data_IF_460207568703
#
_entry.id   IF_460207568703
#
_cell.length_a   1.000
_cell.length_b   1.000
_cell.length_c   1.000
_cell.angle_alpha   90.00
_cell.angle_beta   90.00
_cell.angle_gamma   90.00
#
_symmetry.space_group_name_H-M   'P 1'
#
loop_
_entity.id
_entity.type
_entity.pdbx_description
1 polymer ?
#
# COMPACT_ATOMS: atom_id res chain seq x y z
N UNK A 1 -1.76 0.17 36.37
CA UNK A 1 -2.28 0.02 35.06
C UNK A 1 -1.51 -0.93 34.78
N UNK A 2 -2.40 -2.40 33.98
CA UNK A 2 -1.24 -3.37 34.10
C UNK A 2 -0.83 -3.20 32.16
N UNK A 3 0.72 -3.21 31.83
CA UNK A 3 1.07 -3.61 30.38
C UNK A 3 -0.06 -4.34 29.08
N UNK A 4 -1.01 -4.98 29.97
CA UNK A 4 -2.37 -5.22 28.55
C UNK A 4 -2.83 -4.69 28.66
N UNK A 5 -3.54 -3.82 29.82
CA UNK A 5 -4.29 -2.66 29.41
C UNK A 5 -4.26 -1.13 29.48
N UNK A 6 -2.54 -0.92 29.12
CA UNK A 6 -2.11 0.56 28.28
C UNK A 6 -2.24 -0.49 26.50
N UNK A 7 -1.87 -1.39 26.41
CA UNK A 7 -1.55 -1.60 24.83
C UNK A 7 -3.12 -1.93 24.21
N UNK A 8 -4.14 -2.62 25.39
CA UNK A 8 -5.81 -2.52 24.47
C UNK A 8 -6.52 -1.20 24.64
N UNK A 9 -5.81 0.26 26.03
CA UNK A 9 -6.31 1.21 25.44
C UNK A 9 -6.00 1.77 23.99
N UNK A 10 -4.26 1.50 23.94
CA UNK A 10 -4.07 2.14 22.66
C UNK A 10 -4.99 1.59 20.98
N UNK A 11 -4.97 0.05 21.43
CA UNK A 11 -5.78 -0.50 20.47
C UNK A 11 -7.16 -0.09 20.31
N UNK A 12 -7.80 0.27 21.39
CA UNK A 12 -9.20 1.10 21.71
C UNK A 12 -9.42 2.77 21.30
N UNK A 13 -7.87 3.27 20.67
CA UNK A 13 -7.62 4.09 19.92
C UNK A 13 -7.56 4.13 18.39
N UNK A 14 -7.52 2.94 18.20
CA UNK A 14 -7.06 3.26 16.82
C UNK A 14 -8.36 3.42 15.86
N UNK A 15 -8.84 3.95 14.61
CA UNK A 15 -9.65 4.54 14.09
C UNK A 15 -10.42 3.34 13.73
N UNK A 16 -11.93 3.63 13.92
CA UNK A 16 -12.81 2.43 13.49
C UNK A 16 -12.35 1.59 12.00
N UNK A 17 -12.77 0.32 11.97
CA UNK A 17 -12.89 -0.78 11.30
C UNK A 17 -13.58 0.41 9.58
N UNK A 18 -14.45 0.64 9.85
CA UNK A 18 -15.38 1.65 8.45
C UNK A 18 -14.02 2.70 8.13
N UNK A 19 -13.44 3.02 8.96
CA UNK A 19 -12.41 4.41 8.61
C UNK A 19 -11.20 4.17 8.13
N UNK A 20 -10.54 2.55 8.46
CA UNK A 20 -9.42 1.97 7.94
C UNK A 20 -10.19 1.62 7.06
N UNK A 21 -11.55 0.84 6.33
CA UNK A 21 -11.91 0.46 5.42
C UNK A 21 -11.79 2.03 4.06
N UNK A 22 -12.72 2.67 4.52
CA UNK A 22 -12.89 3.76 3.88
C UNK A 22 -11.44 4.64 3.42
N UNK A 23 -10.41 4.97 4.02
CA UNK A 23 -9.20 5.10 3.50
C UNK A 23 -8.56 4.39 2.78
N UNK A 24 -8.52 2.93 2.96
CA UNK A 24 -8.29 2.17 1.58
C UNK A 24 -9.32 2.11 0.24
N UNK A 25 -10.30 2.19 0.44
CA UNK A 25 -11.40 2.50 -0.70
C UNK A 25 -10.72 3.40 -1.28
N UNK A 26 -10.39 4.99 -0.22
CA UNK A 26 -9.68 6.22 -1.31
C UNK A 26 -8.59 5.74 -1.76
N UNK A 27 -7.89 5.43 -1.41
CA UNK A 27 -6.31 5.27 -1.96
C UNK A 27 -6.44 4.69 -2.92
N UNK A 28 -7.07 3.36 -3.14
CA UNK A 28 -7.30 2.34 -4.27
C UNK A 28 -8.02 3.20 -5.21
N UNK A 29 -9.00 4.39 -5.23
CA UNK A 29 -10.29 4.26 -6.53
C UNK A 29 -9.31 5.94 -6.86
N UNK A 30 -7.93 6.39 -6.20
CA UNK A 30 -6.91 7.09 -6.72
C UNK A 30 -6.24 6.74 -7.65
N UNK A 31 -6.11 5.82 -7.06
CA UNK A 31 -4.95 4.92 -8.06
C UNK A 31 -5.07 4.00 -9.42
N UNK A 32 -6.58 3.48 -9.05
CA UNK A 32 -6.78 3.55 -10.27
C UNK A 32 -7.60 4.28 -11.25
N UNK A 33 -8.14 5.86 -10.87
CA UNK A 33 -8.02 7.10 -11.70
C UNK A 33 -6.45 7.10 -12.51
N UNK A 34 -5.84 6.78 -11.73
CA UNK A 34 -4.32 7.37 -12.54
C UNK A 34 -3.73 6.04 -13.65
N UNK A 35 -4.15 5.11 -13.32
CA UNK A 35 -4.14 3.87 -13.79
C UNK A 35 -5.03 3.77 -15.56
N UNK A 36 -6.56 4.10 -15.07
CA UNK A 36 -6.90 4.90 -16.13
C UNK A 36 -6.28 5.99 -17.36
N UNK A 37 -6.02 6.99 -16.73
CA UNK A 37 -5.39 8.11 -17.24
C UNK A 37 -4.72 7.57 -18.41
N UNK A 38 -3.65 6.92 -17.61
CA UNK A 38 -1.85 6.14 -18.48
C UNK A 38 -3.07 5.28 -19.35
N UNK A 39 -3.27 4.02 -18.96
CA UNK A 39 -4.07 3.53 -19.93
C UNK A 39 -4.49 4.14 -21.65
N UNK A 40 -5.11 5.35 -21.29
CA UNK A 40 -5.66 6.06 -22.30
C UNK A 40 -4.78 6.44 -22.80
N UNK A 41 -3.73 7.52 -21.98
CA UNK A 41 -2.48 8.31 -22.66
C UNK A 41 -1.44 7.14 -23.92
N UNK A 42 -1.31 5.99 -23.04
CA UNK A 42 -1.06 4.98 -23.86
C UNK A 42 -1.44 4.60 -24.80
N UNK A 43 -2.46 4.30 -24.87
CA UNK A 43 -3.09 3.88 -26.38
C UNK A 43 -3.54 5.26 -26.74
N UNK A 44 -3.53 6.35 -26.86
CA UNK A 44 -3.06 7.33 -27.71
C UNK A 44 -2.09 7.34 -28.23
N UNK A 45 -0.94 7.68 -27.63
CA UNK A 45 0.62 7.21 -28.19
C UNK A 45 0.87 6.07 -28.66
N UNK A 46 0.59 4.68 -28.79
CA UNK A 46 0.55 3.22 -29.13
C UNK A 46 -0.09 3.47 -30.51
N UNK A 47 -1.31 4.93 -30.95
CA UNK A 47 -1.74 5.26 -32.29
C UNK A 47 -1.31 5.98 -33.04
N UNK A 48 -0.79 7.02 -32.14
CA UNK A 48 0.22 8.40 -32.81
C UNK A 48 1.81 7.55 -32.97
N UNK A 49 1.70 6.61 -32.61
CA UNK A 49 2.86 5.90 -32.92
C UNK A 49 2.94 5.34 -34.47
N UNK A 50 2.15 4.70 -34.61
CA UNK A 50 1.63 3.93 -35.78
C UNK A 50 1.49 4.56 -37.12
N UNK A 51 0.98 5.79 -36.86
CA UNK A 51 0.77 7.09 -37.68
C UNK A 51 2.30 7.94 -38.34
N UNK A 52 2.92 7.75 -37.21
CA UNK A 52 4.83 8.24 -37.45
C UNK A 52 5.20 7.02 -38.17
N UNK A 53 4.88 5.74 -37.78
CA UNK A 53 5.65 4.74 -38.62
C UNK A 53 5.07 5.05 -39.86
N UNK A 54 4.07 4.86 -40.48
CA UNK A 54 3.49 5.39 -42.00
C UNK A 54 3.98 6.74 -42.72
N UNK A 55 4.11 7.77 -41.79
CA UNK A 55 5.02 8.85 -42.58
C UNK A 55 6.07 8.62 -42.42
N UNK A 56 6.83 7.98 -42.00
CA UNK A 56 7.93 7.56 -42.07
C UNK A 56 8.37 7.02 -43.56
N UNK A 57 7.39 5.95 -43.48
CA UNK A 57 7.63 5.34 -44.68
C UNK A 57 7.42 5.94 -46.39
N UNK A 58 6.42 6.99 -46.49
CA UNK A 58 6.14 7.57 -47.37
C UNK A 58 7.36 8.79 -47.33
N UNK A 59 7.79 9.51 -46.27
CA UNK A 59 9.02 9.92 -46.21
C UNK A 59 10.43 9.38 -47.17
N UNK A 60 10.38 8.45 -46.90
CA UNK A 60 11.32 7.55 -47.63
C UNK A 60 11.13 7.15 -49.36
N UNK A 61 9.44 7.10 -49.88
CA UNK A 61 9.36 7.23 -51.25
C UNK A 61 9.06 8.77 -51.65
N UNK A 62 9.37 9.89 -51.09
CA UNK A 62 9.81 11.38 -51.29
C UNK A 62 8.06 11.61 -51.54
N UNK A 63 6.90 11.04 -50.44
CA UNK A 63 5.58 11.26 -50.77
C UNK A 63 5.44 12.67 -49.38
N UNK A 64 5.76 12.31 -48.20
CA UNK A 64 5.92 13.15 -47.49
C UNK A 64 6.81 14.46 -47.23
N UNK A 65 5.72 15.23 -46.67
CA UNK A 65 6.05 16.75 -46.49
C UNK A 65 7.18 17.02 -45.30
N UNK A 66 7.48 16.31 -44.46
CA UNK A 66 8.36 15.57 -43.58
C UNK A 66 9.49 14.98 -43.99
N UNK A 67 10.52 16.08 -42.98
CA UNK A 67 12.68 15.15 -43.41
C UNK A 67 11.97 13.74 -42.41
N UNK A 68 12.73 13.08 -43.03
CA UNK A 68 12.86 11.43 -42.12
C UNK A 68 13.79 11.82 -40.90
N UNK A 69 14.48 12.86 -40.52
CA UNK A 69 15.01 12.98 -39.53
C UNK A 69 14.53 13.92 -38.45
N UNK A 70 13.37 14.56 -38.63
CA UNK A 70 12.40 14.94 -37.90
C UNK A 70 11.30 14.14 -37.75
N UNK A 71 10.92 13.08 -38.12
CA UNK A 71 9.85 11.81 -38.11
C UNK A 71 10.59 11.22 -37.27
N UNK A 72 12.12 10.50 -37.34
CA UNK A 72 12.82 9.64 -36.18
C UNK A 72 12.92 10.65 -35.14
N UNK A 73 13.44 11.31 -34.70
CA UNK A 73 13.22 12.37 -33.85
C UNK A 73 11.81 12.10 -32.99
N UNK A 74 11.03 12.68 -33.29
CA UNK A 74 9.69 12.47 -32.84
C UNK A 74 8.53 11.02 -32.65
N UNK A 75 9.40 10.10 -33.45
CA UNK A 75 9.45 8.65 -32.92
C UNK A 75 9.90 8.29 -31.76
N UNK A 76 11.32 8.77 -31.73
CA UNK A 76 12.05 8.45 -30.29
C UNK A 76 11.70 8.86 -29.27
N UNK A 77 10.95 10.27 -29.50
CA UNK A 77 10.02 10.77 -28.20
C UNK A 77 9.14 10.08 -27.68
N UNK A 78 8.31 10.06 -28.62
CA UNK A 78 7.17 9.11 -28.59
C UNK A 78 7.38 7.44 -27.81
N UNK A 79 8.14 6.61 -28.42
CA UNK A 79 8.40 5.65 -27.63
C UNK A 79 9.18 5.53 -26.47
N UNK A 80 10.11 6.33 -25.95
CA UNK A 80 10.15 6.96 -24.59
C UNK A 80 8.93 7.10 -23.58
N UNK A 81 8.40 7.96 -24.27
CA UNK A 81 6.94 8.20 -23.31
C UNK A 81 6.36 6.95 -23.07
N UNK A 82 5.59 6.35 -23.93
CA UNK A 82 5.51 4.89 -23.96
C UNK A 82 6.51 3.92 -22.86
N UNK A 83 7.63 3.88 -22.75
CA UNK A 83 7.87 3.21 -22.03
C UNK A 83 8.15 3.67 -20.53
N UNK A 84 8.17 4.97 -20.14
CA UNK A 84 8.30 5.89 -18.98
C UNK A 84 6.60 5.41 -18.61
N UNK A 85 5.72 5.55 -19.09
CA UNK A 85 4.27 5.48 -19.02
C UNK A 85 3.95 4.21 -18.74
N UNK A 86 4.22 2.83 -18.88
CA UNK A 86 4.45 1.54 -19.14
C UNK A 86 4.98 1.25 -17.72
N UNK A 87 5.89 1.78 -17.57
CA UNK A 87 6.62 1.81 -16.15
C UNK A 87 6.11 1.91 -15.22
N UNK A 88 5.24 3.19 -15.22
CA UNK A 88 4.58 4.06 -14.19
C UNK A 88 3.34 2.75 -13.97
N UNK A 89 2.25 2.66 -14.79
CA UNK A 89 1.43 1.62 -14.79
C UNK A 89 1.42 0.70 -14.10
N UNK A 90 2.94 -0.01 -14.25
CA UNK A 90 3.37 -1.12 -13.65
C UNK A 90 3.70 -0.88 -12.32
N UNK A 91 4.36 -0.01 -11.96
CA UNK A 91 4.60 0.49 -10.68
C UNK A 91 3.10 0.59 -9.83
N UNK A 92 2.11 1.12 -10.33
CA UNK A 92 0.93 1.55 -10.04
C UNK A 92 0.14 0.13 -9.50
N UNK A 93 0.44 -1.05 -10.44
CA UNK A 93 -0.04 -1.87 -10.49
C UNK A 93 0.35 -2.78 -8.99
N UNK A 94 1.54 -3.25 -9.27
CA UNK A 94 2.30 -3.46 -7.95
C UNK A 94 2.29 -2.79 -6.42
N UNK A 95 2.40 -1.50 -6.34
CA UNK A 95 1.55 -0.90 -5.48
C UNK A 95 0.12 -1.30 -4.62
N UNK A 96 -1.03 -1.08 -5.85
CA UNK A 96 -2.12 -1.92 -5.49
C UNK A 96 -2.36 -3.76 -5.38
N UNK A 97 -1.76 -4.13 -5.40
CA UNK A 97 -1.48 -5.71 -4.91
C UNK A 97 -1.04 -5.41 -3.85
N UNK A 98 -0.16 -4.95 -3.51
CA UNK A 98 1.05 -4.75 -2.50
C UNK A 98 -0.37 -4.29 -1.36
N UNK A 99 -1.06 -3.02 -1.51
CA UNK A 99 -2.19 -2.66 -0.88
C UNK A 99 -3.06 -3.46 -0.14
N UNK A 100 -3.37 -4.27 -1.51
CA UNK A 100 -4.81 -5.27 -1.54
C UNK A 100 -4.41 -6.40 -0.20
N UNK A 101 -2.75 -6.78 -0.57
CA UNK A 101 -2.62 -8.05 0.07
C UNK A 101 -2.61 -7.81 1.84
N UNK A 102 -2.02 -6.43 1.87
CA UNK A 102 -2.10 -5.66 3.17
C UNK A 102 -3.08 -5.50 4.00
N UNK A 103 -4.54 -5.09 3.34
CA UNK A 103 -5.51 -4.96 4.07
C UNK A 103 -6.21 -6.49 4.37
N UNK A 104 -5.95 -7.35 3.05
CA UNK A 104 -6.54 -8.46 3.32
C UNK A 104 -5.88 -9.14 4.81
N UNK A 105 -4.78 -8.99 5.18
CA UNK A 105 -3.92 -9.77 6.22
C UNK A 105 -4.05 -8.82 7.58
N UNK A 106 -4.23 -7.05 7.93
CA UNK A 106 -4.19 -6.03 8.47
C UNK A 106 -5.84 -6.36 8.98
N UNK A 107 -6.71 -6.48 8.13
CA UNK A 107 -8.73 -6.15 8.54
C UNK A 107 -8.57 -7.83 9.64
N UNK A 108 -8.18 -9.26 9.52
CA UNK A 108 -8.37 -10.57 10.55
C UNK A 108 -7.52 -9.90 12.32
N UNK A 109 -6.82 -9.19 11.57
CA UNK A 109 -5.86 -8.90 12.70
C UNK A 109 -6.48 -8.17 13.56
N UNK A 110 -6.98 -7.04 12.86
CA UNK A 110 -7.31 -5.91 13.61
C UNK A 110 -8.73 -5.94 14.48
N UNK A 111 -9.56 -7.11 13.79
CA UNK A 111 -10.83 -7.80 14.40
C UNK A 111 -10.46 -8.70 15.82
N UNK A 112 -9.40 -9.18 15.64
CA UNK A 112 -8.87 -10.38 16.76
C UNK A 112 -8.44 -9.76 18.13
N UNK A 113 -7.72 -8.24 17.55
CA UNK A 113 -7.52 -7.81 18.74
C UNK A 113 -7.99 -6.65 19.73
N UNK A 114 -9.15 -6.02 18.35
CA UNK A 114 -10.43 -5.30 19.23
C UNK A 114 -11.24 -6.96 19.88
N UNK A 115 -11.39 -8.01 19.24
CA UNK A 115 -12.24 -8.95 20.52
C UNK A 115 -11.13 -9.30 21.30
N UNK A 116 -10.04 -9.31 21.16
CA UNK A 116 -9.41 -9.43 22.97
C UNK A 116 -9.51 -8.52 23.85
N UNK A 117 -9.36 -7.17 23.35
CA UNK A 117 -9.54 -6.06 24.17
C UNK A 117 -10.74 -5.60 24.66
N UNK A 118 -11.66 -6.32 24.14
CA UNK A 118 -13.51 -6.50 24.71
C UNK A 118 -13.06 -7.52 25.86
N UNK A 119 -12.74 -9.32 25.77
CA UNK A 119 -12.68 -9.83 26.51
C UNK A 119 -11.90 -10.20 27.73
N UNK A 120 -10.70 -9.33 27.88
CA UNK A 120 -9.52 -9.50 27.93
C UNK A 120 -10.03 -9.63 29.69
N UNK A 121 -10.59 -8.26 30.11
CA UNK A 121 -11.09 -8.33 31.57
C UNK A 121 -11.95 -9.08 31.84
N UNK A 122 -12.88 -9.67 31.40
CA UNK A 122 -13.51 -10.60 32.25
C UNK A 122 -12.85 -12.67 31.92
N UNK A 123 -12.07 -12.41 30.78
CA UNK A 123 -11.51 -13.66 30.58
C UNK A 123 -10.51 -14.68 31.70
N UNK A 124 -10.48 -15.49 31.55
CA UNK A 124 -9.76 -16.74 32.06
C UNK A 124 -8.26 -16.30 32.27
N UNK A 125 -7.44 -16.70 33.28
CA UNK A 125 -6.34 -17.00 33.48
C UNK A 125 -5.59 -17.22 32.10
N UNK A 126 -6.17 -18.64 31.76
CA UNK A 126 -5.52 -19.46 30.56
C UNK A 126 -6.05 -18.44 29.39
N UNK A 127 -6.90 -18.29 29.07
CA UNK A 127 -7.41 -17.16 28.00
C UNK A 127 -5.93 -15.73 28.07
N UNK A 128 -5.69 -15.40 29.01
CA UNK A 128 -4.98 -14.25 29.36
C UNK A 128 -3.63 -14.29 29.15
N UNK A 129 -3.30 -15.59 29.23
CA UNK A 129 -1.75 -16.10 28.84
C UNK A 129 -1.96 -16.31 27.27
N UNK A 130 -2.50 -17.05 26.64
CA UNK A 130 -2.90 -17.40 25.46
C UNK A 130 -2.54 -15.49 24.28
N UNK A 131 -3.83 -14.92 24.68
CA UNK A 131 -3.45 -13.61 24.45
C UNK A 131 -2.25 -12.94 24.58
N UNK A 132 -1.47 -12.97 25.92
CA UNK A 132 -0.38 -12.18 25.81
C UNK A 132 0.52 -13.19 24.49
N UNK A 133 0.48 -14.32 24.65
CA UNK A 133 1.38 -15.43 23.97
C UNK A 133 1.37 -14.98 22.38
N UNK A 134 0.30 -14.52 22.02
CA UNK A 134 -0.01 -14.18 20.55
C UNK A 134 0.28 -13.04 20.31
N UNK A 135 0.20 -11.76 21.10
CA UNK A 135 0.47 -10.35 21.04
C UNK A 135 2.21 -10.25 21.17
N UNK A 136 3.01 -10.94 21.80
CA UNK A 136 4.33 -10.62 22.33
C UNK A 136 4.89 -11.79 21.99
N UNK A 137 5.92 -11.37 20.88
CA UNK A 137 6.95 -12.20 20.79
C UNK A 137 8.49 -12.61 22.06
N UNK A 138 8.17 -11.32 22.53
CA UNK A 138 9.56 -11.60 23.91
C UNK A 138 9.07 -10.48 24.85
N UNK A 139 9.10 -10.62 26.00
CA UNK A 139 8.99 -10.02 27.29
C UNK A 139 10.19 -10.21 28.07
N UNK A 140 11.23 -8.90 28.26
CA UNK A 140 12.10 -8.90 29.10
C UNK A 140 11.93 -7.84 30.33
N UNK A 141 12.46 -8.66 31.74
CA UNK A 141 12.00 -7.90 32.98
C UNK A 141 13.77 -8.06 33.10
N UNK A 142 14.21 -6.30 33.59
CA UNK A 142 15.11 -5.53 33.47
C UNK A 142 15.62 -5.52 34.92
N UNK A 143 16.37 -4.95 35.29
CA UNK A 143 16.51 -4.23 37.45
C UNK A 143 15.71 -3.05 37.13
N UNK A 144 15.59 -3.43 38.40
CA UNK A 144 14.17 -2.19 39.03
C UNK A 144 12.99 -2.01 38.14
N UNK A 145 12.29 -3.65 38.02
CA UNK A 145 10.86 -3.38 37.40
C UNK A 145 10.61 -2.70 36.39
N UNK A 146 12.12 -2.76 35.53
CA UNK A 146 11.52 -2.14 33.91
C UNK A 146 11.26 -3.53 33.20
N UNK A 147 10.00 -3.46 32.58
CA UNK A 147 9.48 -4.22 31.54
C UNK A 147 9.89 -3.70 30.49
N UNK A 148 10.45 -4.79 29.21
CA UNK A 148 10.61 -4.29 27.45
C UNK A 148 9.24 -5.40 26.74
N UNK A 149 8.51 -4.88 26.48
CA UNK A 149 7.84 -6.10 25.46
C UNK A 149 7.75 -5.62 24.18
N UNK A 150 8.46 -6.82 23.57
CA UNK A 150 8.60 -6.76 22.01
C UNK A 150 7.56 -7.67 21.39
N UNK A 151 6.59 -6.56 20.16
CA UNK A 151 5.22 -7.03 20.09
C UNK A 151 5.92 -7.99 18.70
N UNK A 152 4.66 -9.08 18.48
CA UNK A 152 4.34 -9.73 17.62
C UNK A 152 4.45 -8.73 16.00
N UNK A 153 5.37 -9.45 15.07
CA UNK A 153 5.48 -8.77 13.44
C UNK A 153 4.59 -7.86 13.14
N UNK A 154 2.68 -8.49 13.09
CA UNK A 154 1.55 -8.20 12.98
C UNK A 154 0.87 -7.18 13.53
N UNK A 155 1.17 -7.37 14.83
CA UNK A 155 0.91 -6.34 15.46
C UNK A 155 1.92 -4.79 15.58
N UNK A 156 2.97 -4.93 14.85
CA UNK A 156 4.23 -3.85 14.73
C UNK A 156 3.65 -3.10 13.37
N UNK A 157 3.23 -4.26 12.41
CA UNK A 157 2.66 -3.79 10.52
C UNK A 157 1.52 -2.77 10.95
N UNK A 158 0.58 -3.36 12.14
CA UNK A 158 -0.56 -2.85 12.01
C UNK A 158 -0.37 -1.24 12.37
N UNK A 159 0.66 -1.48 13.60
CA UNK A 159 0.69 -0.09 14.41
C UNK A 159 1.76 1.21 13.31
N UNK A 160 2.28 0.48 12.61
CA UNK A 160 3.13 1.42 11.59
C UNK A 160 2.15 1.88 10.54
N UNK A 161 1.38 1.43 10.17
CA UNK A 161 0.63 1.72 9.24
C UNK A 161 -0.80 2.21 9.56
N UNK A 162 -1.26 2.33 10.10
CA UNK A 162 -2.53 2.56 10.76
C UNK A 162 -2.78 3.57 12.04
N UNK A 163 -1.56 3.42 12.92
CA UNK A 163 -1.49 4.26 13.91
C UNK A 163 -0.54 5.07 13.60
N UNK A 164 -1.06 6.56 14.24
CA UNK A 164 -0.78 7.97 14.00
C UNK A 164 0.31 7.86 14.80
N UNK A 165 1.69 8.70 14.68
CA UNK A 165 2.79 9.28 15.45
C UNK A 165 2.58 9.02 17.07
N UNK A 166 1.88 9.27 17.84
CA UNK A 166 1.42 9.33 18.94
C UNK A 166 1.35 7.35 19.67
N UNK A 167 1.37 6.57 18.73
CA UNK A 167 1.59 5.05 19.44
C UNK A 167 2.59 4.11 19.21
N UNK A 168 3.85 5.22 19.07
CA UNK A 168 5.03 4.78 19.17
C UNK A 168 5.82 4.88 20.29
N UNK A 169 5.20 5.30 21.53
CA UNK A 169 5.45 5.73 22.84
C UNK A 169 5.15 4.78 23.99
N UNK A 170 5.08 3.66 24.28
CA UNK A 170 5.25 2.95 25.60
C UNK A 170 6.65 2.49 26.04
#
# INVERSE_FOLDING_TARGET
MSIMQNIFANISGCPEEEKIQEAYRNAMSTNHSMQKKLEFELQKNRKQLEVLRGEISKSLTGESIYSSEDLSIALDKLKSRITEDEETLEKLKIEDDQKKLLADSVMPAYRQFMSWAEEFEDASLETKKMIACQLFSRVEVGKGYRIKVTMNMTYRQFVSEWGGENMMTV
#
